data_IF_746648589510
#
_entry.id   IF_746648589510
#
_cell.length_a   1.000
_cell.length_b   1.000
_cell.length_c   1.000
_cell.angle_alpha   90.00
_cell.angle_beta   90.00
_cell.angle_gamma   90.00
#
_symmetry.space_group_name_H-M   'P 1'
#
loop_
_entity.id
_entity.type
_entity.pdbx_description
1 polymer ?
#
# COMPACT_ATOMS: atom_id res chain seq x y z
N UNK A 1 -25.23 2.80 -8.95
CA UNK A 1 -25.02 3.64 -7.89
C UNK A 1 -24.41 5.02 -7.23
N UNK A 2 -25.23 6.41 -7.82
CA UNK A 2 -25.24 7.25 -8.53
C UNK A 2 -24.68 8.31 -7.04
N UNK A 3 -23.76 7.62 -6.27
CA UNK A 3 -23.16 8.79 -5.24
C UNK A 3 -22.69 10.29 -5.72
N UNK A 4 -22.42 10.32 -6.31
CA UNK A 4 -22.53 12.01 -6.84
C UNK A 4 -23.90 12.66 -7.02
N UNK A 5 -25.01 11.90 -7.12
CA UNK A 5 -26.13 12.62 -7.14
C UNK A 5 -26.56 13.62 -6.10
N UNK A 6 -27.37 14.94 -6.16
CA UNK A 6 -27.11 15.45 -5.07
C UNK A 6 -28.36 14.82 -3.89
N UNK A 7 -29.10 13.80 -4.50
CA UNK A 7 -30.43 13.94 -3.70
C UNK A 7 -29.55 11.89 -3.27
N UNK A 8 -28.45 11.55 -3.52
CA UNK A 8 -28.68 10.84 -2.48
C UNK A 8 -28.19 10.14 -1.79
N UNK A 9 -28.17 11.07 -0.58
CA UNK A 9 -28.54 10.88 0.84
C UNK A 9 -29.70 10.76 1.12
N UNK A 10 -30.28 11.12 0.41
CA UNK A 10 -32.15 11.19 0.94
C UNK A 10 -32.62 9.70 0.46
N UNK A 11 -32.25 9.63 -1.19
CA UNK A 11 -32.89 8.08 -1.40
C UNK A 11 -32.12 7.10 -0.98
N UNK A 12 -30.72 7.17 -0.46
CA UNK A 12 -30.12 6.24 0.46
C UNK A 12 -30.88 6.12 2.01
N UNK A 13 -31.45 6.93 2.40
CA UNK A 13 -31.80 7.06 3.72
C UNK A 13 -33.29 6.54 3.55
N UNK A 14 -33.95 6.26 2.54
CA UNK A 14 -35.35 5.88 2.07
C UNK A 14 -35.19 4.38 1.74
N UNK A 15 -34.40 3.87 0.76
CA UNK A 15 -33.94 2.54 0.56
C UNK A 15 -33.33 2.02 1.01
N UNK A 16 -32.43 2.24 1.94
CA UNK A 16 -31.35 1.63 2.14
C UNK A 16 -31.38 1.10 4.09
N UNK A 17 -32.53 1.59 4.42
CA UNK A 17 -32.45 1.43 6.07
C UNK A 17 -31.98 0.55 6.52
N UNK A 18 -32.66 -0.85 6.14
CA UNK A 18 -32.21 -1.99 6.46
C UNK A 18 -30.98 -2.88 5.69
N UNK A 19 -30.52 -2.35 4.81
CA UNK A 19 -29.46 -2.93 3.77
C UNK A 19 -28.08 -2.98 4.09
N UNK A 20 -27.59 -3.58 5.31
CA UNK A 20 -26.96 -3.23 5.98
C UNK A 20 -25.31 -4.23 4.99
N UNK A 21 -26.00 -5.38 4.40
CA UNK A 21 -25.27 -6.38 4.13
C UNK A 21 -24.93 -5.84 2.14
N UNK A 22 -25.75 -5.08 1.37
CA UNK A 22 -25.04 -4.45 0.33
C UNK A 22 -23.58 -3.49 0.52
N UNK A 23 -24.27 -2.59 2.12
CA UNK A 23 -23.24 -1.46 2.50
C UNK A 23 -21.65 -1.97 2.94
N UNK A 24 -21.68 -3.27 3.14
CA UNK A 24 -20.68 -4.17 3.62
C UNK A 24 -19.59 -4.73 2.41
N UNK A 25 -20.93 -5.13 1.60
CA UNK A 25 -20.23 -5.73 0.00
C UNK A 25 -19.47 -4.74 -0.28
N UNK A 26 -20.26 -3.71 -0.29
CA UNK A 26 -19.68 -2.81 -1.31
C UNK A 26 -18.22 -2.13 -0.53
N UNK A 27 -18.55 -2.00 0.65
CA UNK A 27 -17.01 -1.87 0.85
C UNK A 27 -16.07 -2.58 1.49
N UNK A 28 -16.34 -3.65 0.91
CA UNK A 28 -15.13 -5.41 1.12
C UNK A 28 -15.11 -4.90 -0.48
N UNK A 29 -15.45 -5.18 -1.24
CA UNK A 29 -15.45 -4.64 -3.32
C UNK A 29 -14.41 -3.31 -3.15
N UNK A 30 -14.51 -2.25 -2.78
CA UNK A 30 -14.38 -0.84 -2.94
C UNK A 30 -12.78 -0.83 -2.44
N UNK A 31 -12.66 -1.53 -1.02
CA UNK A 31 -11.60 -1.32 -0.46
C UNK A 31 -10.02 -2.57 -1.15
N UNK A 32 -10.88 -3.69 -1.67
CA UNK A 32 -10.10 -4.65 -2.45
C UNK A 32 -9.22 -4.13 -3.53
N UNK A 33 -10.36 -3.24 -4.06
CA UNK A 33 -9.85 -2.20 -5.80
C UNK A 33 -8.63 -1.51 -5.30
N UNK A 34 -9.17 -0.94 -4.25
CA UNK A 34 -8.22 0.16 -3.74
C UNK A 34 -6.82 -0.16 -2.77
N UNK A 35 -7.04 -1.13 -2.86
CA UNK A 35 -5.68 -1.95 -1.93
C UNK A 35 -5.34 -2.82 -3.48
N UNK A 36 -5.28 -3.42 -4.13
CA UNK A 36 -5.33 -3.50 -5.18
C UNK A 36 -4.25 -2.63 -6.25
N UNK A 37 -4.40 -1.67 -6.20
CA UNK A 37 -4.20 -0.45 -6.86
C UNK A 37 -2.60 0.12 -6.31
N UNK A 38 -2.92 -0.08 -4.93
CA UNK A 38 -1.57 0.13 -4.54
C UNK A 38 -0.97 -1.14 -4.61
N UNK A 39 -1.36 -1.84 -4.13
CA UNK A 39 -0.17 -3.18 -4.29
C UNK A 39 0.35 -3.16 -6.03
N UNK A 40 -0.71 -2.94 -6.84
CA UNK A 40 -0.16 -2.91 -8.35
C UNK A 40 1.17 -1.86 -8.34
N UNK A 41 1.26 -0.80 -7.84
CA UNK A 41 2.16 0.55 -8.06
C UNK A 41 3.36 0.16 -7.00
N UNK A 42 3.15 -0.57 -6.01
CA UNK A 42 4.29 -1.41 -4.81
C UNK A 42 5.13 -2.15 -5.60
N UNK A 43 4.24 -3.19 -6.16
CA UNK A 43 4.98 -4.41 -7.16
C UNK A 43 6.03 -3.77 -8.09
N UNK A 44 5.49 -2.67 -9.06
CA UNK A 44 6.09 -2.08 -9.93
C UNK A 44 6.88 -1.17 -9.50
N UNK A 45 7.12 -0.49 -8.63
CA UNK A 45 8.17 0.36 -7.89
C UNK A 45 9.21 -0.90 -7.38
N UNK A 46 8.89 -2.26 -6.61
CA UNK A 46 9.69 -2.53 -6.67
C UNK A 46 10.40 -3.56 -7.86
N UNK A 47 9.78 -3.62 -8.76
CA UNK A 47 10.40 -4.09 -9.87
C UNK A 47 11.36 -3.21 -10.39
N UNK A 48 10.84 -1.70 -10.82
CA UNK A 48 11.80 -0.94 -10.92
C UNK A 48 13.01 -0.47 -10.02
N UNK A 49 13.23 -0.93 -8.52
CA UNK A 49 14.33 -1.02 -7.88
C UNK A 49 15.32 -2.64 -8.30
N UNK A 50 14.57 -3.05 -9.06
CA UNK A 50 15.48 -4.29 -9.55
C UNK A 50 17.43 -4.04 -10.32
N UNK A 51 16.88 -2.91 -11.12
CA UNK A 51 18.40 -2.56 -11.53
C UNK A 51 19.09 -2.06 -10.25
N UNK A 52 18.81 -1.17 -9.97
CA UNK A 52 19.45 -0.23 -8.37
C UNK A 52 19.96 -1.28 -7.35
N UNK A 53 19.70 -2.30 -7.12
CA UNK A 53 19.60 -3.51 -6.76
C UNK A 53 20.89 -4.75 -7.24
N UNK A 54 21.01 -4.54 -8.15
CA UNK A 54 22.06 -5.28 -9.18
C UNK A 54 22.99 -4.50 -9.50
N UNK A 55 22.97 -3.48 -9.64
CA UNK A 55 23.83 -2.26 -9.53
C UNK A 55 24.79 -2.04 -8.17
N UNK A 56 24.46 -2.09 -7.26
CA UNK A 56 24.73 -2.53 -5.70
C UNK A 56 25.66 -3.55 -5.56
N UNK A 57 24.95 -4.68 -6.01
CA UNK A 57 25.93 -6.12 -5.99
C UNK A 57 26.81 -5.82 -6.76
N UNK A 58 26.75 -5.33 -8.12
CA UNK A 58 28.25 -5.37 -9.26
C UNK A 58 28.97 -4.47 -8.59
N UNK A 59 28.68 -2.99 -8.14
CA UNK A 59 29.59 -2.37 -7.17
C UNK A 59 30.41 -2.84 -5.83
N UNK A 60 29.56 -3.67 -5.60
CA UNK A 60 30.03 -4.90 -4.35
C UNK A 60 30.81 -5.52 -4.44
N UNK A 61 30.89 -5.97 -5.63
CA UNK A 61 32.03 -7.04 -5.95
C UNK A 61 32.77 -6.38 -7.40
N UNK A 62 33.94 -5.45 -7.09
CA UNK A 62 34.52 -5.55 -8.45
C UNK A 62 35.19 -6.20 -9.65
N UNK A 63 35.43 -7.67 -9.15
CA UNK A 63 35.93 -8.25 -10.23
C UNK A 63 34.80 -9.10 -10.62
N UNK A 64 34.81 -9.63 -11.50
CA UNK A 64 33.99 -10.57 -12.16
C UNK A 64 34.10 -11.96 -11.60
N UNK A 65 35.37 -12.54 -11.64
CA UNK A 65 35.56 -13.59 -11.29
C UNK A 65 35.86 -13.90 -9.66
N UNK A 66 35.40 -12.86 -9.31
CA UNK A 66 35.67 -13.10 -7.91
C UNK A 66 34.76 -14.12 -7.12
N UNK A 67 35.10 -15.03 -6.40
CA UNK A 67 34.43 -16.04 -5.85
C UNK A 67 34.96 -16.30 -3.97
N UNK A 68 33.90 -16.95 -3.33
CA UNK A 68 34.10 -16.96 -2.03
C UNK A 68 33.92 -18.66 -1.84
N UNK A 69 35.11 -19.60 -1.54
CA UNK A 69 34.82 -21.01 -1.54
C UNK A 69 34.77 -21.43 -0.11
N UNK A 70 34.29 -21.92 0.37
CA UNK A 70 34.12 -23.07 1.57
C UNK A 70 34.14 -24.24 0.92
N UNK A 71 35.66 -25.01 1.80
CA UNK A 71 35.83 -26.16 1.58
C UNK A 71 36.41 -27.00 2.72
N UNK A 72 36.02 -28.00 3.61
CA UNK A 72 36.69 -28.49 4.58
C UNK A 72 36.88 -27.45 5.58
N UNK A 73 35.55 -26.86 5.82
CA UNK A 73 35.44 -25.44 6.85
C UNK A 73 36.34 -24.89 6.66
N UNK A 74 37.21 -24.58 5.79
CA UNK A 74 38.07 -23.11 5.60
C UNK A 74 37.38 -22.41 4.31
N UNK A 75 37.29 -21.32 4.80
CA UNK A 75 36.71 -20.12 3.65
C UNK A 75 37.57 -19.57 2.95
N UNK A 76 37.67 -19.80 1.31
CA UNK A 76 38.65 -19.07 0.84
C UNK A 76 37.95 -18.00 -0.14
N UNK A 77 39.10 -16.88 -0.65
CA UNK A 77 38.33 -16.22 -1.35
C UNK A 77 39.31 -15.99 -2.69
N UNK A 78 38.98 -15.69 -3.57
CA UNK A 78 39.54 -15.73 -4.92
C UNK A 78 39.27 -14.27 -5.56
N UNK A 79 39.87 -13.73 -6.26
CA UNK A 79 40.33 -12.36 -7.44
C UNK A 79 39.19 -11.66 -6.11
N UNK A 80 39.52 -11.65 -4.85
CA UNK A 80 38.87 -10.45 -4.05
C UNK A 80 40.22 -9.75 -3.25
N UNK A 81 40.69 -8.26 -3.07
CA UNK A 81 41.85 -7.96 -2.30
C UNK A 81 41.39 -8.23 -0.62
N UNK A 82 42.59 -8.82 -0.40
CA UNK A 82 42.79 -9.03 1.30
C UNK A 82 43.48 -8.07 2.15
N UNK A 83 43.42 -8.34 3.06
CA UNK A 83 41.92 -7.67 3.94
C UNK A 83 41.20 -6.94 2.85
N UNK A 84 39.56 -7.59 3.09
CA UNK A 84 38.67 -6.70 3.01
C UNK A 84 38.16 -6.50 4.13
N UNK A 85 38.22 -4.34 3.76
CA UNK A 85 37.80 -3.92 4.46
C UNK A 85 36.13 -2.67 4.36
N UNK A 86 35.18 -2.37 5.26
CA UNK A 86 34.58 -1.80 4.89
C UNK A 86 33.82 -1.33 6.07
N UNK A 87 33.80 -0.03 6.18
CA UNK A 87 33.67 0.72 7.37
C UNK A 87 31.83 1.20 7.00
N UNK A 88 31.03 1.43 8.14
CA UNK A 88 29.51 1.71 7.35
C UNK A 88 29.79 3.43 8.86
N UNK A 89 29.65 4.73 8.45
CA UNK A 89 30.10 5.20 9.58
C UNK A 89 28.33 5.58 9.98
N UNK A 90 27.78 6.68 10.93
CA UNK A 90 26.72 6.84 10.95
C UNK A 90 26.96 8.07 10.59
N UNK A 91 25.44 8.36 9.63
CA UNK A 91 25.47 9.65 9.17
C UNK A 91 24.85 10.63 10.38
N UNK A 92 24.95 11.62 9.96
CA UNK A 92 25.22 13.21 10.66
C UNK A 92 23.96 12.98 12.05
N UNK A 93 22.64 12.32 11.69
CA UNK A 93 21.67 12.35 12.70
C UNK A 93 21.99 11.22 13.71
N UNK A 94 23.19 10.98 13.74
CA UNK A 94 23.77 9.78 14.75
C UNK A 94 22.95 8.80 15.48
N UNK A 95 22.09 8.13 14.66
CA UNK A 95 20.85 6.85 14.65
C UNK A 95 21.81 5.94 14.32
N UNK A 96 22.65 5.98 13.72
CA UNK A 96 23.49 4.70 13.05
C UNK A 96 25.04 4.31 13.42
N UNK A 97 25.22 4.05 14.64
CA UNK A 97 26.43 3.46 15.40
C UNK A 97 27.22 3.07 14.69
N UNK A 98 28.94 3.32 14.48
CA UNK A 98 29.62 2.94 13.82
C UNK A 98 30.09 1.17 13.50
N UNK A 99 29.69 0.81 12.05
CA UNK A 99 30.00 -0.53 12.01
C UNK A 99 30.74 -1.45 10.91
N UNK A 100 31.53 -2.10 11.04
CA UNK A 100 32.32 -2.98 9.92
C UNK A 100 32.09 -4.30 9.46
N UNK A 101 32.71 -4.24 8.30
CA UNK A 101 32.28 -5.52 7.61
C UNK A 101 33.79 -5.84 7.04
N UNK A 102 34.53 -7.37 7.69
CA UNK A 102 36.41 -7.49 7.40
C UNK A 102 35.97 -8.98 7.31
N UNK A 103 36.67 -9.08 5.77
CA UNK A 103 36.52 -10.75 5.54
C UNK A 103 38.47 -10.42 5.04
N UNK A 104 38.79 -11.42 5.86
CA UNK A 104 40.40 -11.95 5.97
C UNK A 104 40.53 -13.29 5.89
N UNK A 105 40.66 -13.94 4.97
CA UNK A 105 41.10 -15.49 4.68
C UNK A 105 42.30 -16.07 4.74
N UNK A 106 43.30 -14.55 4.92
CA UNK A 106 44.84 -15.34 5.27
C UNK A 106 44.80 -15.88 6.48
N UNK A 107 46.32 -16.33 6.28
CA UNK A 107 46.75 -17.03 8.07
C UNK A 107 47.28 -16.39 8.81
N UNK A 108 47.86 -15.72 8.61
CA UNK A 108 48.49 -14.04 9.50
C UNK A 108 47.64 -13.41 9.63
N UNK A 109 46.04 -13.57 9.80
CA UNK A 109 44.88 -12.50 9.97
C UNK A 109 45.19 -11.69 11.27
N UNK A 110 45.84 -10.51 11.12
CA UNK A 110 45.74 -9.85 12.43
C UNK A 110 44.14 -9.19 13.22
N UNK A 111 43.23 -9.48 12.38
CA UNK A 111 41.80 -8.86 12.79
C UNK A 111 41.09 -10.13 13.57
N UNK A 112 40.22 -9.49 14.68
CA UNK A 112 39.44 -11.20 15.03
C UNK A 112 38.60 -9.93 15.99
N UNK A 113 38.15 -10.81 17.64
CA UNK A 113 36.95 -10.60 18.09
C UNK A 113 37.67 -9.12 18.85
N UNK A 114 38.73 -8.64 18.80
CA UNK A 114 39.28 -7.65 19.82
C UNK A 114 38.95 -6.38 18.72
N UNK A 115 39.23 -6.53 17.11
CA UNK A 115 38.81 -5.24 16.01
C UNK A 115 37.26 -5.18 15.98
N UNK A 116 35.92 -5.77 16.64
CA UNK A 116 34.68 -5.51 16.87
C UNK A 116 34.40 -4.75 18.10
N UNK A 117 35.53 -4.83 19.01
CA UNK A 117 35.27 -3.78 19.95
C UNK A 117 35.29 -2.26 19.97
N UNK A 118 36.03 -1.49 18.48
CA UNK A 118 36.37 -0.47 18.58
C UNK A 118 34.65 -0.18 17.58
N UNK A 119 33.92 -0.81 17.17
CA UNK A 119 32.69 -0.82 16.46
C UNK A 119 32.03 -1.09 17.39
N UNK A 120 30.41 -0.05 17.38
CA UNK A 120 28.97 -0.82 17.96
C UNK A 120 28.59 -1.92 16.98
N UNK A 121 28.86 -2.18 15.68
CA UNK A 121 28.42 -3.21 15.26
C UNK A 121 29.14 -3.91 14.21
N UNK A 122 28.95 -5.07 13.99
CA UNK A 122 30.38 -5.29 12.46
C UNK A 122 30.37 -7.00 12.51
N UNK A 123 30.66 -7.37 11.73
CA UNK A 123 30.74 -8.67 11.26
C UNK A 123 32.84 -8.89 10.44
N UNK A 124 33.87 -9.61 11.26
CA UNK A 124 34.92 -10.43 10.85
C UNK A 124 34.93 -11.57 10.18
N UNK A 125 35.03 -12.11 9.16
CA UNK A 125 34.96 -13.09 8.26
C UNK A 125 36.31 -13.67 8.13
N UNK A 126 36.62 -14.99 8.90
CA UNK A 126 38.07 -15.34 9.17
C UNK A 126 38.54 -16.62 7.97
N UNK A 127 39.50 -16.92 7.85
CA UNK A 127 39.00 -18.42 7.14
C UNK A 127 38.67 -19.84 7.77
N UNK A 128 38.27 -19.98 9.11
CA UNK A 128 38.10 -21.18 10.05
C UNK A 128 37.05 -20.75 10.80
N UNK A 129 36.17 -18.94 10.73
CA UNK A 129 35.48 -18.48 11.83
C UNK A 129 34.57 -17.45 11.38
N UNK A 130 33.52 -16.69 11.82
CA UNK A 130 32.64 -15.71 12.08
C UNK A 130 32.82 -15.22 13.38
N UNK A 131 32.93 -14.10 13.49
CA UNK A 131 32.56 -12.94 14.79
C UNK A 131 31.58 -12.01 14.10
N UNK A 132 30.58 -11.94 14.74
CA UNK A 132 29.52 -11.02 15.15
C UNK A 132 29.39 -10.35 15.87
N UNK A 133 28.74 -9.08 15.69
CA UNK A 133 28.65 -7.93 16.66
C UNK A 133 26.95 -7.26 16.35
N UNK A 134 26.28 -7.24 17.45
CA UNK A 134 25.17 -6.51 16.91
C UNK A 134 25.07 -5.35 18.51
N UNK A 135 24.60 -4.51 17.80
CA UNK A 135 24.76 -3.15 18.81
C UNK A 135 24.11 -3.64 19.99
N UNK A 136 23.25 -4.05 20.28
CA UNK A 136 22.63 -4.62 21.78
C UNK A 136 23.33 -5.96 22.53
N UNK A 137 23.83 -6.66 21.30
CA UNK A 137 24.50 -8.25 21.71
C UNK A 137 25.59 -8.36 22.11
N UNK A 138 25.87 -9.45 22.97
CA UNK A 138 27.11 -10.19 23.10
C UNK A 138 27.50 -10.93 21.71
N UNK A 139 28.94 -10.24 21.66
CA UNK A 139 29.75 -11.08 20.40
C UNK A 139 29.29 -12.33 20.30
N UNK A 140 29.42 -12.87 19.11
CA UNK A 140 29.16 -14.06 18.42
C UNK A 140 29.78 -14.85 17.63
N UNK A 141 30.68 -16.01 18.16
CA UNK A 141 31.57 -16.45 17.38
C UNK A 141 30.76 -17.89 16.93
N UNK A 142 30.97 -17.82 15.18
CA UNK A 142 30.69 -18.91 14.75
C UNK A 142 31.76 -20.07 14.11
N UNK A 143 31.99 -20.73 14.39
CA UNK A 143 33.11 -21.87 13.70
C UNK A 143 32.80 -22.49 12.49
N UNK A 144 32.83 -22.23 11.40
CA UNK A 144 32.95 -23.28 10.31
C UNK A 144 32.93 -25.02 10.99
N UNK A 145 33.45 -25.25 11.49
CA UNK A 145 33.70 -27.07 11.65
C UNK A 145 32.34 -27.36 12.83
N UNK A 146 32.02 -26.21 13.52
CA UNK A 146 30.77 -27.03 14.48
C UNK A 146 29.65 -27.18 13.53
N UNK A 147 29.25 -26.31 12.94
CA UNK A 147 27.77 -26.24 12.18
C UNK A 147 27.31 -26.98 11.42
N UNK A 148 28.41 -27.85 10.41
CA UNK A 148 28.31 -28.83 9.61
C UNK A 148 27.87 -28.05 8.02
N UNK A 149 28.48 -26.83 7.77
CA UNK A 149 28.55 -26.44 6.57
C UNK A 149 28.75 -26.51 5.64
N UNK A 150 27.87 -26.91 4.90
CA UNK A 150 28.17 -27.62 3.47
C UNK A 150 29.36 -26.93 3.06
N UNK A 151 30.05 -27.75 1.94
CA UNK A 151 30.85 -27.68 0.99
C UNK A 151 30.24 -26.65 -0.14
N UNK A 152 30.12 -25.52 0.00
CA UNK A 152 30.07 -24.16 -0.75
C UNK A 152 31.17 -23.57 -1.87
N UNK A 153 30.79 -23.02 -3.39
CA UNK A 153 31.68 -22.31 -4.16
C UNK A 153 29.88 -21.47 -4.53
N UNK A 154 30.72 -19.93 -4.44
CA UNK A 154 29.78 -18.59 -4.18
C UNK A 154 30.22 -17.46 -5.51
N UNK A 155 30.29 -17.42 -6.72
CA UNK A 155 31.07 -16.58 -7.31
C UNK A 155 29.83 -15.34 -7.80
N UNK A 156 30.05 -14.19 -8.49
CA UNK A 156 29.58 -13.17 -8.32
C UNK A 156 28.36 -13.49 -9.20
N UNK A 157 28.52 -14.39 -10.60
CA UNK A 157 27.91 -14.56 -11.79
C UNK A 157 26.70 -15.33 -10.96
N UNK A 158 26.53 -16.48 -9.95
CA UNK A 158 26.00 -16.98 -9.38
C UNK A 158 25.22 -16.21 -8.35
N UNK A 159 25.42 -15.41 -7.90
CA UNK A 159 24.63 -14.67 -7.30
C UNK A 159 24.04 -13.73 -8.23
N UNK A 160 24.35 -13.39 -8.74
CA UNK A 160 23.52 -12.36 -9.95
C UNK A 160 22.44 -13.23 -10.74
N UNK A 161 22.45 -14.37 -10.85
CA UNK A 161 21.47 -15.54 -12.00
C UNK A 161 20.79 -15.61 -10.41
N UNK A 162 21.22 -16.12 -9.66
CA UNK A 162 20.12 -16.47 -8.56
C UNK A 162 18.94 -15.52 -8.11
N UNK A 163 19.83 -13.96 -7.98
CA UNK A 163 19.19 -12.64 -7.72
C UNK A 163 17.72 -12.84 -8.90
N UNK A 164 18.71 -13.10 -10.35
CA UNK A 164 17.61 -13.36 -11.84
C UNK A 164 16.45 -14.23 -11.92
N UNK A 165 16.59 -14.99 -11.04
CA UNK A 165 15.63 -16.41 -11.11
C UNK A 165 15.05 -16.31 -9.67
N UNK A 166 15.11 -15.80 -8.58
CA UNK A 166 14.49 -15.44 -7.03
C UNK A 166 13.69 -14.22 -7.27
N UNK A 167 14.36 -13.19 -7.58
CA UNK A 167 13.63 -12.02 -7.71
C UNK A 167 12.16 -12.06 -7.98
N UNK A 168 11.60 -12.25 -9.01
CA UNK A 168 10.12 -12.44 -9.04
C UNK A 168 9.25 -13.32 -8.21
N UNK A 169 10.03 -14.50 -7.78
CA UNK A 169 9.06 -14.64 -6.67
C UNK A 169 9.33 -14.13 -5.32
N UNK A 170 9.95 -13.53 -5.52
CA UNK A 170 10.20 -12.66 -3.85
C UNK A 170 9.16 -11.48 -4.45
N UNK A 171 9.09 -10.57 -5.44
CA UNK A 171 8.14 -9.90 -6.15
C UNK A 171 6.81 -10.47 -5.72
N UNK A 172 6.10 -11.25 -5.85
CA UNK A 172 5.23 -12.25 -6.13
C UNK A 172 4.85 -11.85 -4.73
N UNK A 173 5.69 -12.66 -3.71
CA UNK A 173 5.25 -13.21 -2.49
C UNK A 173 5.36 -11.88 -1.66
N UNK A 174 6.19 -11.05 -2.03
CA UNK A 174 6.13 -9.39 -1.23
C UNK A 174 4.88 -8.63 -1.71
N UNK A 175 4.43 -8.54 -2.72
CA UNK A 175 3.45 -8.18 -3.51
C UNK A 175 2.22 -8.56 -2.84
N UNK A 176 1.93 -9.99 -2.18
CA UNK A 176 0.63 -10.68 -1.60
C UNK A 176 0.86 -10.48 -0.08
N UNK A 177 2.10 -10.11 0.57
CA UNK A 177 1.94 -9.47 2.15
C UNK A 177 1.73 -8.21 1.75
N UNK A 178 2.31 -7.56 1.06
CA UNK A 178 1.82 -6.28 0.68
C UNK A 178 0.36 -5.92 0.47
N UNK A 179 -0.45 -6.78 0.00
CA UNK A 179 -1.64 -6.79 -0.43
C UNK A 179 -2.47 -7.00 0.63
N UNK A 180 -2.34 -8.00 1.32
CA UNK A 180 -3.25 -8.71 3.07
C UNK A 180 -2.84 -7.54 3.94
N UNK A 181 -1.85 -6.91 4.12
CA UNK A 181 -1.38 -6.06 5.05
C UNK A 181 -2.12 -4.79 4.77
N UNK A 182 -2.18 -3.73 3.38
CA UNK A 182 -2.71 -2.86 2.88
C UNK A 182 -4.35 -3.67 3.34
N UNK A 183 -5.15 -4.17 2.43
CA UNK A 183 -6.43 -4.67 3.01
C UNK A 183 -6.85 -4.41 4.44
N UNK A 184 -5.83 -5.17 5.05
CA UNK A 184 -6.03 -5.17 6.81
C UNK A 184 -6.05 -3.72 7.28
N UNK A 185 -4.78 -3.12 7.08
CA UNK A 185 -4.69 -1.66 7.96
C UNK A 185 -5.84 -0.49 7.32
N UNK A 186 -5.47 -0.30 5.77
CA UNK A 186 -6.54 0.20 5.40
C UNK A 186 -7.90 -0.16 5.86
N UNK A 187 -8.11 -0.99 5.50
CA UNK A 187 -9.92 -1.60 5.88
C UNK A 187 -9.89 -0.98 7.30
N UNK A 188 -9.41 -1.53 8.07
CA UNK A 188 -10.01 -1.03 9.63
C UNK A 188 -9.54 0.79 9.89
N UNK A 189 -8.70 1.31 8.93
CA UNK A 189 -8.48 2.73 9.11
C UNK A 189 -9.45 3.26 8.61
N UNK A 190 -9.92 2.78 7.34
CA UNK A 190 -11.30 3.61 6.79
C UNK A 190 -12.43 3.48 7.70
N UNK A 191 -12.55 1.94 8.14
CA UNK A 191 -13.71 2.24 8.87
C UNK A 191 -14.02 3.11 9.94
N UNK A 192 -12.75 3.01 10.97
CA UNK A 192 -12.60 4.07 11.86
C UNK A 192 -12.49 5.46 11.15
N UNK A 193 -12.31 5.98 9.83
CA UNK A 193 -12.28 6.89 9.97
C UNK A 193 -13.81 7.19 9.45
N UNK A 194 -14.70 6.21 8.87
CA UNK A 194 -16.11 6.45 8.45
C UNK A 194 -16.43 6.59 9.75
N UNK A 195 -16.45 5.78 11.01
CA UNK A 195 -16.96 6.68 12.07
C UNK A 195 -16.68 7.91 12.68
N UNK A 196 -15.51 8.42 12.55
CA UNK A 196 -15.71 9.64 12.46
C UNK A 196 -16.21 10.90 11.59
N UNK A 197 -16.60 10.81 10.42
CA UNK A 197 -17.11 11.26 9.55
C UNK A 197 -18.54 10.86 9.90
N UNK A 198 -19.61 10.26 10.26
CA UNK A 198 -20.43 9.78 10.55
C UNK A 198 -20.91 10.31 11.66
N UNK A 199 -20.00 10.77 12.65
CA UNK A 199 -20.65 11.65 13.70
C UNK A 199 -20.77 12.86 13.31
N UNK A 200 -19.96 13.46 12.77
CA UNK A 200 -19.75 14.46 12.10
C UNK A 200 -20.75 15.18 11.12
N UNK A 201 -21.66 13.88 10.42
CA UNK A 201 -22.71 14.41 9.63
C UNK A 201 -24.42 14.28 10.25
N UNK A 202 -23.86 13.00 11.21
CA UNK A 202 -25.15 13.30 12.08
C UNK A 202 -25.21 14.07 12.71
N UNK A 203 -24.37 15.01 13.84
CA UNK A 203 -24.32 16.28 14.02
C UNK A 203 -24.57 17.61 13.39
N UNK A 204 -24.27 17.22 12.15
CA UNK A 204 -24.72 18.75 11.52
C UNK A 204 -26.00 18.65 10.94
N UNK A 205 -26.28 17.40 10.96
CA UNK A 205 -27.89 16.82 10.07
C UNK A 205 -29.30 17.14 11.50
N UNK A 206 -28.38 17.20 12.56
CA UNK A 206 -29.28 17.64 13.86
C UNK A 206 -29.34 19.27 13.94
N UNK A 207 -28.08 19.40 13.46
CA UNK A 207 -28.27 21.24 13.56
C UNK A 207 -29.20 21.57 12.33
N UNK A 208 -28.92 20.88 11.29
CA UNK A 208 -30.11 21.24 10.45
C UNK A 208 -31.15 21.33 10.33
N UNK A 209 -31.97 20.40 11.50
CA UNK A 209 -32.95 19.45 11.53
C UNK A 209 -33.67 18.91 10.59
N UNK A 210 -32.34 18.04 9.99
CA UNK A 210 -32.63 16.80 8.73
C UNK A 210 -33.03 15.45 9.85
N UNK A 211 -33.91 14.84 9.76
CA UNK A 211 -34.12 13.64 9.70
C UNK A 211 -32.96 12.38 9.82
N UNK A 212 -31.83 12.47 9.86
CA UNK A 212 -30.85 11.00 9.86
C UNK A 212 -30.50 10.80 10.84
N UNK A 213 -30.24 9.22 10.63
CA UNK A 213 -29.94 8.60 12.00
C UNK A 213 -28.69 8.51 11.74
N UNK A 214 -27.77 7.97 13.10
CA UNK A 214 -25.74 7.35 12.73
C UNK A 214 -26.05 6.44 11.88
N UNK A 215 -26.57 5.26 12.29
CA UNK A 215 -26.72 4.36 11.39
C UNK A 215 -26.57 4.87 9.88
N UNK A 216 -27.34 5.22 9.16
CA UNK A 216 -27.31 5.69 8.11
C UNK A 216 -26.30 6.91 7.63
N UNK A 217 -26.05 7.74 8.24
CA UNK A 217 -24.79 8.84 8.10
C UNK A 217 -23.65 7.52 7.89
N UNK A 218 -23.33 6.31 8.78
CA UNK A 218 -22.39 5.78 8.57
C UNK A 218 -22.17 4.90 7.41
N UNK A 219 -23.23 4.18 7.15
CA UNK A 219 -23.32 3.68 5.57
C UNK A 219 -22.96 4.61 4.75
N UNK A 220 -23.99 5.63 4.73
CA UNK A 220 -23.42 6.89 3.81
C UNK A 220 -21.75 7.44 3.62
N UNK A 221 -21.13 7.49 4.51
CA UNK A 221 -20.01 7.89 4.61
C UNK A 221 -18.99 6.70 3.91
N UNK A 222 -19.39 5.63 4.27
CA UNK A 222 -18.49 4.35 3.88
C UNK A 222 -18.74 4.24 2.35
N UNK A 223 -19.88 4.84 1.72
CA UNK A 223 -20.01 5.08 0.16
C UNK A 223 -19.22 5.59 -0.50
N UNK A 224 -19.47 7.52 0.16
CA UNK A 224 -18.71 8.53 -0.11
C UNK A 224 -17.47 8.43 -0.18
N UNK A 225 -16.58 7.31 1.29
CA UNK A 225 -15.41 7.60 1.09
C UNK A 225 -14.63 6.99 0.44
N UNK A 226 -15.34 6.03 -0.72
CA UNK A 226 -14.38 5.32 -2.14
C UNK A 226 -14.18 6.14 -2.95
N UNK A 227 -15.53 7.08 -3.36
CA UNK A 227 -15.16 8.00 -4.15
C UNK A 227 -14.30 9.45 -4.17
N UNK A 228 -14.35 9.79 -2.45
CA UNK A 228 -13.44 10.96 -1.89
C UNK A 228 -12.04 10.37 -2.33
N UNK A 229 -11.73 9.07 -2.13
CA UNK A 229 -10.27 8.66 -2.54
C UNK A 229 -9.74 8.19 -3.74
N UNK A 230 -10.85 8.02 -5.07
CA UNK A 230 -10.82 7.68 -6.13
C UNK A 230 -10.42 9.40 -6.48
N UNK A 231 -11.18 10.21 -6.49
CA UNK A 231 -10.92 11.69 -6.97
C UNK A 231 -9.52 11.72 -6.22
N UNK A 232 -9.02 12.09 -5.01
CA UNK A 232 -8.03 12.06 -4.44
C UNK A 232 -6.59 11.77 -5.43
N UNK A 233 -6.78 10.31 -5.57
CA UNK A 233 -5.58 9.37 -5.75
C UNK A 233 -5.36 9.62 -7.06
N UNK A 234 -6.57 9.79 -8.04
CA UNK A 234 -6.44 10.50 -9.45
C UNK A 234 -5.62 11.97 -9.70
N UNK A 235 -6.35 13.13 -9.32
CA UNK A 235 -5.64 14.02 -8.80
C UNK A 235 -4.09 14.07 -8.36
N UNK A 236 -4.34 13.74 -7.32
CA UNK A 236 -2.60 13.33 -6.56
C UNK A 236 -1.38 12.97 -7.78
N UNK A 237 -2.08 11.87 -8.45
CA UNK A 237 -1.21 10.87 -9.13
C UNK A 237 -0.28 12.32 -10.68
N UNK A 238 -0.90 13.53 -10.65
CA UNK A 238 -0.62 14.05 -11.50
C UNK A 238 0.27 15.16 -11.01
N UNK A 239 1.52 14.91 -10.17
CA UNK A 239 2.18 15.46 -9.44
C UNK A 239 2.00 16.90 -8.32
N UNK A 240 0.68 17.31 -8.80
CA UNK A 240 0.40 18.34 -8.11
C UNK A 240 -0.57 17.57 -6.82
N UNK A 241 0.40 17.78 -6.03
CA UNK A 241 0.15 17.47 -3.98
C UNK A 241 -1.00 18.69 -3.91
N UNK A 242 -2.33 18.18 -3.44
CA UNK A 242 -3.39 19.33 -2.80
C UNK A 242 -3.60 18.75 -1.48
N UNK A 243 -2.88 19.61 0.10
CA UNK A 243 -3.24 19.29 0.82
C UNK A 243 -4.42 19.21 0.93
N UNK A 244 -5.54 18.61 2.21
CA UNK A 244 -6.57 18.32 2.61
C UNK A 244 -7.93 18.30 1.46
N UNK A 245 -7.28 17.67 -0.05
CA UNK A 245 -8.09 17.90 -1.04
C UNK A 245 -9.32 16.83 -0.73
N UNK A 246 -9.24 15.63 0.02
CA UNK A 246 -10.03 14.96 -0.01
C UNK A 246 -11.27 14.81 1.35
N UNK A 247 -10.70 15.88 2.27
CA UNK A 247 -11.29 16.68 3.22
C UNK A 247 -12.08 17.45 2.53
N UNK A 248 -11.26 18.32 1.38
CA UNK A 248 -12.65 19.17 0.65
C UNK A 248 -13.71 18.94 -0.35
N UNK A 249 -13.38 17.72 -0.79
CA UNK A 249 -14.42 17.09 -1.71
C UNK A 249 -15.04 16.20 -1.01
N UNK A 250 -14.62 15.90 0.02
CA UNK A 250 -15.84 14.95 0.94
C UNK A 250 -16.90 15.83 1.35
N UNK A 251 -16.46 17.46 2.41
CA UNK A 251 -17.41 18.53 2.48
C UNK A 251 -17.79 19.01 1.44
N UNK A 252 -17.42 18.94 0.00
CA UNK A 252 -18.14 19.47 -0.47
C UNK A 252 -19.82 18.45 -0.79
N UNK A 253 -19.25 17.18 -1.20
CA UNK A 253 -20.47 16.21 -1.50
C UNK A 253 -21.48 16.20 -0.42
N UNK A 254 -20.59 16.05 1.29
CA UNK A 254 -21.88 16.35 2.49
C UNK A 254 -22.85 17.41 2.46
N UNK A 255 -21.89 19.02 2.04
CA UNK A 255 -23.30 20.17 2.10
C UNK A 255 -23.91 19.89 0.67
N UNK A 256 -23.36 19.68 0.20
CA UNK A 256 -24.51 19.94 -1.13
C UNK A 256 -25.82 18.20 -1.03
N UNK A 257 -25.75 17.53 -0.41
CA UNK A 257 -26.45 16.49 0.18
C UNK A 257 -27.81 16.79 1.28
N UNK A 258 -26.74 17.47 1.82
CA UNK A 258 -28.01 18.28 3.19
C UNK A 258 -28.46 19.28 2.49
N UNK A 259 -28.02 20.40 1.89
CA UNK A 259 -28.88 21.31 1.58
C UNK A 259 -29.83 20.93 0.77
N UNK A 260 -29.62 19.86 -0.03
CA UNK A 260 -31.03 19.13 -0.95
C UNK A 260 -31.84 18.52 -0.31
N UNK A 261 -31.20 17.54 0.97
CA UNK A 261 -32.35 17.17 1.89
C UNK A 261 -33.10 18.20 2.94
N UNK A 262 -32.88 19.01 3.39
CA UNK A 262 -33.22 20.30 3.97
C UNK A 262 -34.41 20.71 3.24
N UNK A 263 -34.13 21.34 1.73
CA UNK A 263 -35.08 22.05 0.62
C UNK A 263 -36.29 21.27 0.57
N UNK A 264 -36.07 19.77 0.04
CA UNK A 264 -37.19 19.06 -0.01
C UNK A 264 -37.76 18.38 1.25
N UNK A 265 -37.49 18.56 2.54
CA UNK A 265 -38.63 18.36 3.54
C UNK A 265 -38.93 19.39 3.73
N UNK A 266 -38.83 20.61 3.48
CA UNK A 266 -39.54 22.14 4.04
C UNK A 266 -40.71 21.75 2.85
N UNK A 267 -40.91 20.88 1.94
CA UNK A 267 -41.67 21.56 0.69
C UNK A 267 -42.10 19.97 0.11
N UNK A 268 -42.94 19.11 1.00
CA UNK A 268 -43.18 17.90 0.50
C UNK A 268 -44.11 18.19 -0.54
N UNK A 269 -45.05 18.95 -0.42
CA UNK A 269 -45.76 19.43 -1.96
C UNK A 269 -45.58 19.86 -3.16
N UNK A 270 -43.78 20.32 -3.72
CA UNK A 270 -43.54 20.48 -4.94
C UNK A 270 -42.94 19.10 -5.21
N UNK A 271 -42.39 17.98 -4.31
CA UNK A 271 -41.85 17.10 -4.80
C UNK A 271 -42.75 16.08 -5.13
N UNK A 272 -44.24 16.19 -4.90
CA UNK A 272 -45.43 15.32 -5.52
C UNK A 272 -45.58 16.09 -7.28
N UNK A 273 -45.66 17.11 -6.91
CA UNK A 273 -45.68 17.98 -8.05
C UNK A 273 -44.72 17.63 -9.53
N UNK A 274 -43.72 18.02 -8.91
CA UNK A 274 -42.46 17.02 -9.84
C UNK A 274 -42.71 16.02 -10.13
N UNK A 275 -42.83 15.13 -9.26
CA UNK A 275 -42.73 13.22 -9.76
C UNK A 275 -44.36 13.03 -10.83
N UNK A 276 -45.00 14.29 -10.29
CA UNK A 276 -46.36 13.69 -11.22
C UNK A 276 -45.96 13.98 -12.66
N UNK A 277 -45.38 15.62 -12.65
CA UNK A 277 -44.80 15.79 -14.18
C UNK A 277 -43.84 15.18 -14.66
N UNK A 278 -43.15 14.11 -14.18
CA UNK A 278 -41.65 13.77 -14.97
C UNK A 278 -42.88 12.08 -15.11
N UNK A 279 -43.55 11.68 -14.59
CA UNK A 279 -44.44 10.43 -14.77
C UNK A 279 -45.33 10.43 -15.81
N UNK A 280 -45.66 12.06 -15.80
CA UNK A 280 -47.09 12.23 -16.91
C UNK A 280 -45.69 12.50 -18.55
N UNK A 281 -44.71 12.82 -18.21
CA UNK A 281 -44.22 12.90 -19.06
C UNK A 281 -43.04 11.74 -20.21
N UNK A 282 -43.05 10.59 -18.95
CA UNK A 282 -42.94 9.52 -19.99
C UNK A 282 -43.83 8.43 -20.26
N UNK A 283 -45.34 8.86 -19.61
CA UNK A 283 -46.17 7.80 -20.36
C UNK A 283 -46.53 8.80 -22.01
N UNK A 284 -46.07 10.09 -22.03
CA UNK A 284 -46.72 10.70 -23.17
C UNK A 284 -45.24 10.06 -24.11
N UNK A 285 -44.20 10.08 -23.76
CA UNK A 285 -42.82 10.16 -24.64
C UNK A 285 -43.33 8.50 -25.23
N UNK A 286 -43.65 7.48 -24.44
CA UNK A 286 -43.93 6.25 -24.39
C UNK A 286 -44.89 6.25 -25.52
N UNK A 287 -46.23 6.89 -25.66
CA UNK A 287 -47.66 6.83 -26.00
C UNK A 287 -46.77 7.57 -27.63
N UNK A 288 -46.42 8.41 -27.87
CA UNK A 288 -45.52 8.97 -29.02
C UNK A 288 -44.86 8.09 -30.03
N UNK A 289 -43.58 7.28 -28.91
CA UNK A 289 -42.93 6.40 -29.81
C UNK A 289 -43.84 5.04 -30.16
N UNK A 290 -45.22 4.91 -29.73
CA UNK A 290 -45.89 3.60 -29.94
C UNK A 290 -46.79 4.02 -30.97
N UNK A 291 -46.98 5.32 -31.39
CA UNK A 291 -47.87 5.69 -32.89
C UNK A 291 -46.81 5.87 -33.66
N UNK A 292 -45.65 6.28 -33.68
CA UNK A 292 -44.73 6.51 -34.76
C UNK A 292 -44.10 4.88 -35.24
N UNK A 293 -44.53 3.65 -34.41
CA UNK A 293 -44.42 2.56 -34.89
C UNK A 293 -45.14 1.84 -35.83
N UNK A 294 -46.45 2.21 -35.08
CA UNK A 294 -48.13 1.84 -36.37
C UNK A 294 -47.87 2.38 -37.56
N UNK A 295 -47.68 3.62 -37.70
CA UNK A 295 -47.56 4.37 -39.32
C UNK A 295 -46.22 3.94 -39.95
N UNK A 296 -45.68 3.27 -39.54
CA UNK A 296 -44.62 2.52 -40.36
C UNK A 296 -44.55 1.14 -40.72
N UNK A 297 -45.59 0.81 -40.45
CA UNK A 297 -45.97 -0.72 -41.04
C UNK A 297 -47.19 -0.83 -41.92
N UNK A 298 -47.63 0.60 -42.75
CA UNK A 298 -48.94 0.55 -43.49
C UNK A 298 -48.44 0.84 -44.75
N UNK A 299 -47.10 1.06 -45.25
CA UNK A 299 -46.71 1.34 -46.60
C UNK A 299 -45.64 0.01 -47.33
#
# INVERSE_FOLDING_TARGET
MDVWKMNFLAHFAQTDKDNTKRTVAFWIISSTILTLLVTVYAVVSLHSSKATVVEYIQNFFPHEDARIILSDHRLQVENIPQPFLREFHADEDGTAGDAVLIIDTTQDSTYGEKTLLEYDAGIVILRDRMYSKDRNQALQLLLFEQEDFPNFSLSRGEVLQFIEDKYPLFEVGAGVVVFLLFLFIFGVLRLLGALWWAFVLWVCAKIANVSLTYGIAYKAVMHFSFIVTMVTYTVNFGRLHVPFLATMIFLLIFVLNLRWMKKHQENPAQEKAEKSNDTEKEEKDTEESTKEKDDNNNA
#
